data_IF_853344596838
#
_entry.id   IF_853344596838
#
_cell.length_a   1.000
_cell.length_b   1.000
_cell.length_c   1.000
_cell.angle_alpha   90.00
_cell.angle_beta   90.00
_cell.angle_gamma   90.00
#
_symmetry.space_group_name_H-M   'P 1'
#
loop_
_entity.id
_entity.type
_entity.pdbx_description
1 polymer ?
#
# COMPACT_ATOMS: atom_id res chain seq x y z
N UNK A 1 6.10 -4.52 -19.33
CA UNK A 1 5.63 -5.94 -18.63
C UNK A 1 4.77 -6.11 -18.12
N UNK A 2 3.85 -5.35 -17.32
CA UNK A 2 2.46 -5.67 -16.86
C UNK A 2 1.17 -5.97 -18.05
N UNK A 3 1.82 -5.17 -19.04
CA UNK A 3 0.55 -5.30 -20.62
C UNK A 3 0.87 -6.79 -21.23
N UNK A 4 1.69 -7.60 -20.90
CA UNK A 4 2.38 -8.91 -21.73
C UNK A 4 1.56 -9.55 -20.47
N UNK A 5 1.44 -9.46 -19.69
CA UNK A 5 0.77 -10.36 -18.92
C UNK A 5 -0.61 -10.39 -18.67
N UNK A 6 -1.44 -9.81 -19.04
CA UNK A 6 -2.48 -9.41 -19.49
C UNK A 6 -3.14 -10.60 -20.56
N UNK A 7 -2.18 -11.01 -21.45
CA UNK A 7 -2.42 -12.00 -22.52
C UNK A 7 -2.29 -13.58 -22.29
N UNK A 8 -1.43 -13.60 -21.01
CA UNK A 8 -1.14 -15.01 -20.76
C UNK A 8 -2.33 -16.06 -20.20
N UNK A 9 -2.98 -17.05 -21.01
CA UNK A 9 -3.97 -17.46 -20.34
C UNK A 9 -3.95 -18.62 -19.53
N UNK A 10 -4.47 -18.49 -18.11
CA UNK A 10 -4.06 -19.01 -16.24
C UNK A 10 -3.65 -17.67 -15.58
N UNK A 11 -3.64 -16.74 -16.22
CA UNK A 11 -3.28 -15.57 -14.79
C UNK A 11 -4.51 -14.70 -14.83
N UNK A 12 -5.26 -15.06 -13.56
CA UNK A 12 -6.64 -14.93 -13.15
C UNK A 12 -6.82 -12.81 -12.38
N UNK A 13 -5.45 -12.63 -12.02
CA UNK A 13 -5.37 -10.99 -11.44
C UNK A 13 -3.94 -11.13 -11.64
N UNK A 14 -3.16 -10.51 -11.33
CA UNK A 14 -2.09 -9.26 -10.70
C UNK A 14 -2.01 -8.55 -10.36
N UNK A 15 -1.13 -7.63 -9.37
CA UNK A 15 -0.88 -6.42 -8.56
C UNK A 15 0.47 -6.09 -8.93
N UNK A 16 0.79 -4.82 -9.13
CA UNK A 16 2.55 -4.50 -8.91
C UNK A 16 2.30 -4.03 -7.55
N UNK A 17 3.66 -4.88 -6.77
CA UNK A 17 3.68 -5.02 -5.98
C UNK A 17 5.40 -4.18 -5.84
N UNK A 18 5.38 -3.32 -3.98
CA UNK A 18 6.75 -2.75 -3.56
C UNK A 18 7.20 -3.55 -2.44
N UNK A 19 8.34 -3.87 -2.47
CA UNK A 19 9.02 -4.91 -1.69
C UNK A 19 9.90 -3.67 -0.43
N UNK A 20 9.71 -3.59 0.04
CA UNK A 20 10.12 -2.81 1.24
C UNK A 20 10.59 -3.08 2.31
N UNK A 21 11.36 -2.76 3.32
CA UNK A 21 12.02 -3.17 4.59
C UNK A 21 10.90 -3.37 5.33
N UNK A 22 10.57 -4.13 6.43
CA UNK A 22 9.83 -4.46 7.32
C UNK A 22 9.61 -3.51 8.58
N UNK A 23 9.81 -2.46 8.23
CA UNK A 23 9.99 -1.17 8.97
C UNK A 23 8.54 -0.27 9.23
N UNK A 24 8.18 0.00 9.93
CA UNK A 24 6.94 1.05 10.02
C UNK A 24 7.32 2.38 9.50
N UNK A 25 8.73 3.15 9.31
CA UNK A 25 9.23 4.07 9.12
C UNK A 25 9.40 3.97 7.57
N UNK A 26 9.95 2.89 7.23
CA UNK A 26 10.03 2.27 5.77
C UNK A 26 8.88 2.19 5.05
N UNK A 27 7.83 1.57 5.82
CA UNK A 27 5.94 1.22 5.44
C UNK A 27 5.94 2.95 4.77
N UNK A 28 5.73 3.48 5.91
CA UNK A 28 4.60 5.01 5.76
C UNK A 28 5.44 5.84 5.00
N UNK A 29 6.81 6.16 4.49
CA UNK A 29 7.54 7.07 3.38
C UNK A 29 6.77 5.94 2.14
N UNK A 30 6.98 4.75 2.01
CA UNK A 30 6.35 4.10 0.88
C UNK A 30 5.40 4.04 0.52
N UNK A 31 4.37 4.02 1.62
CA UNK A 31 2.80 4.29 0.99
C UNK A 31 2.38 6.03 0.64
N UNK A 32 3.36 6.97 1.40
CA UNK A 32 2.94 8.33 0.92
C UNK A 32 3.52 8.57 -0.70
N UNK A 33 4.64 7.91 -0.68
CA UNK A 33 5.06 8.48 -2.10
C UNK A 33 4.17 7.61 -3.31
N UNK A 34 3.91 6.27 -2.94
CA UNK A 34 3.25 5.31 -3.84
C UNK A 34 1.63 6.16 -3.84
N UNK A 35 1.23 7.11 -2.94
CA UNK A 35 -0.21 7.11 -3.08
C UNK A 35 0.00 8.92 -3.55
N UNK A 36 1.35 9.87 -3.32
CA UNK A 36 1.49 10.66 -4.04
C UNK A 36 1.49 10.50 -5.60
N UNK A 37 2.17 9.78 -5.97
CA UNK A 37 1.57 9.04 -7.16
C UNK A 37 0.88 8.67 -8.15
N UNK A 38 -0.37 8.23 -7.52
CA UNK A 38 -1.74 7.43 -8.09
C UNK A 38 -2.45 8.54 -7.54
N UNK A 39 -2.76 9.31 -6.48
CA UNK A 39 -3.73 10.17 -6.13
C UNK A 39 -4.39 11.15 -7.31
N UNK A 40 -5.85 11.17 -7.10
CA UNK A 40 -5.60 12.44 -7.91
C UNK A 40 -7.21 12.85 -6.87
N UNK A 41 -7.48 14.05 -6.97
CA UNK A 41 -8.51 14.92 -6.39
C UNK A 41 -9.90 14.00 -6.87
N UNK A 42 -10.80 13.54 -5.66
CA UNK A 42 -12.02 13.12 -5.04
C UNK A 42 -11.77 11.58 -5.16
N UNK A 43 -10.23 10.87 -5.18
CA UNK A 43 -10.55 9.75 -5.25
C UNK A 43 -10.34 9.10 -3.46
N UNK A 44 -10.48 8.21 -3.09
CA UNK A 44 -10.92 7.61 -1.49
C UNK A 44 -9.87 6.39 -1.68
N UNK A 45 -9.61 6.27 -0.86
CA UNK A 45 -8.47 4.86 -0.86
C UNK A 45 -8.65 4.01 0.45
N UNK A 46 -8.54 3.32 0.79
CA UNK A 46 -8.57 1.95 2.05
C UNK A 46 -7.39 1.36 1.65
N UNK A 47 -6.66 1.00 3.26
CA UNK A 47 -5.74 0.63 3.36
C UNK A 47 -6.24 -1.27 4.10
N UNK A 48 -5.46 -1.51 3.76
CA UNK A 48 -5.75 -3.27 4.23
C UNK A 48 -4.26 -3.93 4.50
N UNK A 49 -4.09 -3.89 5.50
CA UNK A 49 -2.72 -4.76 5.79
C UNK A 49 -2.91 -6.22 6.04
N UNK A 50 -2.09 -7.15 5.84
CA UNK A 50 -1.93 -8.56 5.78
C UNK A 50 -1.11 -8.87 6.50
N UNK A 51 -0.83 -9.54 7.99
CA UNK A 51 0.49 -9.68 8.65
C UNK A 51 0.35 -11.50 8.48
N UNK A 52 1.42 -11.75 7.55
CA UNK A 52 2.07 -13.78 7.10
C UNK A 52 3.03 -13.51 8.68
N UNK A 53 3.32 -12.45 9.25
CA UNK A 53 4.48 -12.56 10.16
C UNK A 53 3.73 -12.21 11.46
N UNK A 54 3.35 -12.83 12.48
CA UNK A 54 3.05 -12.28 13.84
C UNK A 54 3.90 -12.17 14.94
N UNK A 55 5.09 -11.59 14.47
CA UNK A 55 6.53 -11.78 15.71
C UNK A 55 6.46 -9.97 15.10
N UNK A 56 5.78 -9.58 14.31
CA UNK A 56 5.53 -8.32 13.69
C UNK A 56 5.24 -7.21 15.18
N UNK A 57 6.19 -5.61 15.26
CA UNK A 57 5.88 -5.44 16.38
C UNK A 57 4.05 -4.60 16.71
N UNK A 58 3.26 -4.11 15.25
CA UNK A 58 2.26 -3.55 15.55
C UNK A 58 1.34 -4.30 14.55
N UNK A 59 0.36 -4.57 15.42
CA UNK A 59 -0.86 -5.46 14.55
C UNK A 59 -1.52 -5.03 13.10
N UNK A 60 -2.42 -5.43 12.33
CA UNK A 60 -3.39 -5.30 11.26
C UNK A 60 -3.63 -4.34 11.35
N UNK A 61 -4.48 -3.88 12.84
CA UNK A 61 -5.47 -2.64 12.76
C UNK A 61 -4.35 -1.06 13.02
N UNK A 62 -3.76 -1.74 13.97
CA UNK A 62 -2.31 -0.44 14.20
C UNK A 62 -2.21 0.03 12.43
N UNK A 63 -1.17 -1.74 12.45
CA UNK A 63 -0.61 -0.77 10.72
C UNK A 63 -1.80 -0.16 9.70
N UNK A 64 -2.79 -0.26 9.98
CA UNK A 64 -4.25 0.33 8.81
C UNK A 64 -4.24 1.54 9.73
N UNK A 65 -4.37 1.51 10.94
CA UNK A 65 -4.56 3.03 11.39
C UNK A 65 -3.28 3.79 11.37
N UNK A 66 -1.99 3.24 11.47
CA UNK A 66 -0.65 3.71 11.06
C UNK A 66 -0.50 4.69 9.69
N UNK A 67 -1.05 3.33 8.85
CA UNK A 67 -0.45 3.81 7.40
C UNK A 67 -1.37 4.87 6.91
N UNK A 68 -2.64 4.40 7.54
CA UNK A 68 -3.83 5.77 7.15
C UNK A 68 -3.41 7.17 6.99
N UNK A 69 -3.04 7.16 8.92
CA UNK A 69 -2.56 8.38 9.09
C UNK A 69 -1.77 9.25 8.08
N UNK A 70 -0.74 8.01 7.91
CA UNK A 70 0.67 8.79 6.65
C UNK A 70 0.21 9.44 5.32
N UNK A 71 -1.09 8.62 5.07
CA UNK A 71 -1.29 8.88 3.98
C UNK A 71 -2.08 10.37 3.70
N UNK A 72 -3.12 10.45 5.09
CA UNK A 72 -3.10 12.03 5.46
C UNK A 72 -2.06 12.70 5.51
N UNK A 73 -1.43 12.64 6.20
CA UNK A 73 -0.24 13.34 6.61
C UNK A 73 0.69 14.60 5.12
N UNK A 74 0.39 12.88 4.13
CA UNK A 74 1.18 13.42 3.23
C UNK A 74 -0.16 14.44 2.11
N UNK A 75 -1.27 13.94 1.94
CA UNK A 75 -2.53 14.27 0.88
C UNK A 75 -3.66 14.47 2.00
N UNK A 76 -3.59 16.03 2.04
CA UNK A 76 -4.67 16.17 3.49
C UNK A 76 -5.84 16.70 3.09
N UNK A 77 -6.34 16.54 1.44
CA UNK A 77 -7.46 17.15 0.61
C UNK A 77 -7.58 15.34 0.74
N UNK A 78 -7.95 14.29 0.43
CA UNK A 78 -8.24 13.53 0.53
C UNK A 78 -9.29 12.64 1.10
#
# INVERSE_FOLDING_TARGET
VAESLKQVFGIQYFSPVYKVEKSVEVLKSAVQEIMQDIYKEGMTFKISSKRSDHTFELDSRELNQTLGGAVFEAIPTV
#
